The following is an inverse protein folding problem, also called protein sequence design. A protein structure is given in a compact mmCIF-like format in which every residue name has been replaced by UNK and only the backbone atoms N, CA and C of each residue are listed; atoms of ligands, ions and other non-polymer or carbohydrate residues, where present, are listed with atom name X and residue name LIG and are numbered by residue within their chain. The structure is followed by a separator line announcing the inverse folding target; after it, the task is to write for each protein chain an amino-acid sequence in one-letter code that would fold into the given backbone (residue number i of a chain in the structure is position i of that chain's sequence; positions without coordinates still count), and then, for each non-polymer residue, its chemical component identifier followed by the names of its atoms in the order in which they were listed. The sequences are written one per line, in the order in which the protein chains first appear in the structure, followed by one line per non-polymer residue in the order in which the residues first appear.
data_IF_654778917385
#
_entry.id   IF_654778917385
#
_cell.length_a   1.000
_cell.length_b   1.000
_cell.length_c   1.000
_cell.angle_alpha   90.00
_cell.angle_beta   90.00
_cell.angle_gamma   90.00
#
_symmetry.space_group_name_H-M   'P 1'
#
loop_
_entity.id
_entity.type
_entity.pdbx_description
1 polymer ?
#
# COMPACT_ATOMS: atom_id res chain seq x y z
N UNK A 1 0.17 4.05 -1.36
CA UNK A 1 -1.01 4.11 -1.84
C UNK A 1 -1.09 6.03 -1.90
N UNK A 2 -1.06 6.78 -0.78
CA UNK A 2 -0.85 8.04 -1.03
C UNK A 2 -0.08 9.01 -1.77
N UNK A 3 1.06 8.30 -2.33
CA UNK A 3 1.85 9.34 -3.50
C UNK A 3 1.20 8.73 -4.24
N UNK A 4 0.89 7.35 -5.17
CA UNK A 4 -0.41 6.93 -6.31
C UNK A 4 -0.81 8.21 -6.20
N UNK A 5 -1.82 8.30 -5.04
CA UNK A 5 -3.33 9.07 -5.85
C UNK A 5 -2.99 10.33 -6.08
N UNK A 6 -1.93 10.66 -5.10
CA UNK A 6 -1.20 12.45 -5.61
C UNK A 6 -0.58 12.40 -6.93
N UNK A 7 -0.21 11.55 -7.27
CA UNK A 7 0.75 11.30 -8.80
C UNK A 7 -0.74 10.71 -9.90
N UNK A 8 -1.56 10.59 -9.50
CA UNK A 8 -3.03 9.99 -10.55
C UNK A 8 -3.55 11.19 -10.47
N UNK A 9 -3.86 12.21 -9.65
CA UNK A 9 -4.51 13.47 -9.91
C UNK A 9 -3.81 14.30 -10.34
N UNK A 10 -2.38 14.38 -10.75
CA UNK A 10 -1.82 15.08 -11.87
C UNK A 10 -2.45 15.05 -13.39
N UNK A 11 -3.11 13.90 -13.78
CA UNK A 11 -2.75 13.70 -14.62
C UNK A 11 -4.79 13.80 -15.26
N UNK A 12 -5.22 14.04 -16.49
CA UNK A 12 -6.56 13.51 -17.01
C UNK A 12 -6.70 12.37 -17.16
N UNK A 13 -5.79 11.61 -17.79
CA UNK A 13 -5.64 9.91 -17.42
C UNK A 13 -4.18 9.54 -16.78
N UNK A 14 -4.80 9.07 -15.72
CA UNK A 14 -3.89 8.47 -14.91
C UNK A 14 -2.99 7.05 -15.73
N UNK A 15 -3.45 6.67 -16.32
CA UNK A 15 -3.15 4.80 -17.34
C UNK A 15 -2.47 6.09 -18.33
N UNK A 16 -2.40 6.89 -19.28
CA UNK A 16 -1.78 7.35 -20.12
C UNK A 16 -0.61 8.24 -19.41
N UNK A 17 -0.71 8.74 -18.64
CA UNK A 17 0.55 9.69 -17.72
C UNK A 17 0.59 11.34 -18.63
N UNK A 18 2.00 11.68 -18.20
CA UNK A 18 2.66 12.60 -18.66
C UNK A 18 2.24 13.20 -20.02
N UNK A 19 1.70 14.19 -20.58
CA UNK A 19 1.41 14.95 -21.60
C UNK A 19 2.62 15.27 -22.54
N UNK A 20 3.25 16.11 -21.36
CA UNK A 20 4.36 17.41 -21.69
C UNK A 20 3.73 18.94 -21.86
N UNK A 21 2.07 18.99 -21.37
CA UNK A 21 1.50 20.18 -21.28
C UNK A 21 1.27 20.49 -19.88
N UNK A 22 1.24 19.65 -18.73
CA UNK A 22 1.19 19.97 -17.65
C UNK A 22 2.23 21.20 -17.28
N UNK A 23 1.62 22.32 -16.63
CA UNK A 23 2.10 23.44 -16.04
C UNK A 23 2.97 23.05 -15.13
N UNK A 24 2.60 22.54 -14.02
CA UNK A 24 3.54 22.15 -13.24
C UNK A 24 2.65 20.62 -12.06
N UNK A 25 3.49 20.15 -12.72
CA UNK A 25 3.55 18.04 -12.87
C UNK A 25 4.25 18.34 -10.42
N UNK A 26 3.17 18.32 -9.86
CA UNK A 26 3.58 18.33 -8.80
C UNK A 26 4.56 17.21 -8.24
N UNK A 27 5.46 17.63 -7.48
CA UNK A 27 6.16 16.16 -6.89
C UNK A 27 5.27 15.19 -6.30
N UNK A 28 5.99 14.21 -6.33
CA UNK A 28 5.35 13.00 -5.94
C UNK A 28 5.59 12.37 -4.47
N UNK A 29 5.04 12.06 -3.46
CA UNK A 29 5.38 12.12 -2.10
C UNK A 29 6.30 10.97 -1.94
N UNK A 30 7.69 11.63 -1.14
CA UNK A 30 9.15 10.87 -1.12
C UNK A 30 8.33 8.96 -0.23
N UNK A 31 9.03 8.24 -0.24
CA UNK A 31 8.65 6.36 0.20
C UNK A 31 10.37 6.28 1.10
N UNK A 32 10.12 6.53 2.52
CA UNK A 32 11.07 6.78 3.16
C UNK A 32 11.65 4.90 3.23
N UNK A 33 12.73 5.06 2.52
CA UNK A 33 13.51 3.61 2.35
C UNK A 33 13.60 3.03 3.99
N UNK A 34 13.89 3.81 5.05
CA UNK A 34 14.21 3.15 6.29
C UNK A 34 12.83 2.43 6.60
N UNK A 35 11.75 3.12 6.25
CA UNK A 35 10.38 2.55 6.74
C UNK A 35 10.39 1.00 6.24
N UNK A 36 10.31 1.32 4.86
CA UNK A 36 10.43 -0.09 4.10
C UNK A 36 11.34 -1.25 4.61
N UNK A 37 12.52 -0.77 4.84
CA UNK A 37 13.06 -2.19 5.59
C UNK A 37 12.75 -1.99 6.79
N UNK A 38 12.53 -1.07 7.97
CA UNK A 38 11.97 -1.56 9.25
C UNK A 38 10.64 -2.52 9.26
N UNK A 39 9.98 -2.10 8.23
CA UNK A 39 8.25 -2.99 7.79
C UNK A 39 8.63 -4.20 7.36
N UNK A 40 10.03 -4.59 6.93
CA UNK A 40 10.54 -6.26 6.18
C UNK A 40 10.73 -6.74 7.39
N UNK A 41 11.57 -6.18 8.02
CA UNK A 41 12.32 -6.90 9.16
C UNK A 41 10.66 -7.24 9.62
N UNK A 42 10.14 -6.20 10.37
CA UNK A 42 8.95 -6.45 11.39
C UNK A 42 8.18 -7.80 10.83
N UNK A 43 7.77 -7.70 9.32
CA UNK A 43 6.65 -9.10 9.34
C UNK A 43 7.78 -10.10 9.12
N UNK A 44 8.85 -10.16 8.71
CA UNK A 44 9.56 -11.75 8.37
C UNK A 44 9.43 -12.25 10.08
N UNK A 45 9.88 -11.14 10.89
CA UNK A 45 9.82 -11.37 12.75
C UNK A 45 8.31 -12.04 12.90
N UNK A 46 6.85 -11.53 12.75
CA UNK A 46 6.21 -11.77 12.72
C UNK A 46 5.75 -13.27 11.76
N UNK A 47 6.15 -13.32 10.93
CA UNK A 47 5.43 -14.72 10.32
C UNK A 47 6.32 -15.89 10.96
N UNK A 48 7.23 -15.60 11.73
CA UNK A 48 7.78 -16.65 12.60
C UNK A 48 7.03 -16.82 13.78
N UNK A 49 6.60 -16.30 14.55
CA UNK A 49 6.03 -16.54 15.26
C UNK A 49 4.90 -17.42 15.07
N UNK A 50 4.28 -18.42 16.41
CA UNK A 50 3.08 -19.43 16.58
C UNK A 50 2.35 -18.70 17.66
N UNK A 51 1.08 -19.01 17.28
CA UNK A 51 0.47 -20.17 16.45
C UNK A 51 0.75 -18.95 14.80
N UNK A 52 0.93 -19.68 13.64
CA UNK A 52 1.00 -18.94 12.52
C UNK A 52 0.02 -18.93 11.91
N UNK A 53 -0.42 -17.37 10.99
CA UNK A 53 -1.38 -17.30 10.49
C UNK A 53 -1.36 -17.25 8.75
N UNK A 54 -0.61 -18.56 8.39
CA UNK A 54 -0.05 -18.60 7.13
C UNK A 54 -0.69 -17.67 5.89
N UNK A 55 -1.92 -17.38 5.69
CA UNK A 55 -2.52 -16.45 4.67
C UNK A 55 -2.16 -15.28 4.84
N UNK A 56 -2.22 -14.54 6.02
CA UNK A 56 -1.61 -13.02 6.07
C UNK A 56 0.00 -13.19 6.26
N UNK A 57 0.41 -14.28 6.20
CA UNK A 57 2.11 -13.70 7.14
C UNK A 57 2.62 -14.18 5.45
N UNK A 58 2.10 -14.99 4.28
CA UNK A 58 2.35 -14.75 3.30
C UNK A 58 1.62 -13.39 2.05
N UNK A 59 0.52 -13.29 2.93
CA UNK A 59 0.12 -12.09 2.05
C UNK A 59 1.02 -10.49 2.40
N UNK A 60 1.66 -10.47 3.69
CA UNK A 60 2.44 -9.43 4.44
C UNK A 60 4.00 -9.47 3.49
N UNK A 61 4.50 -11.40 3.48
CA UNK A 61 5.49 -11.22 2.80
C UNK A 61 5.59 -10.44 1.69
N UNK A 62 4.79 -11.06 0.21
CA UNK A 62 4.40 -10.78 -0.94
C UNK A 62 4.38 -8.80 -0.70
N UNK A 63 3.58 -8.56 -0.05
CA UNK A 63 3.24 -7.38 0.02
C UNK A 63 4.50 -6.63 -0.25
N UNK A 64 5.20 -6.59 1.14
CA UNK A 64 6.89 -5.82 1.50
C UNK A 64 7.91 -6.03 0.18
N UNK A 65 7.86 -7.57 -0.38
CA UNK A 65 8.91 -7.84 -1.38
C UNK A 65 8.22 -6.63 -2.67
N UNK A 66 6.70 -6.84 -3.15
CA UNK A 66 6.69 -6.00 -4.05
C UNK A 66 6.54 -4.24 -3.94
N UNK A 67 6.74 -3.82 -2.59
CA UNK A 67 6.63 -2.23 -1.80
C UNK A 67 7.93 -1.63 -2.63
N UNK A 68 9.21 -2.76 -2.58
CA UNK A 68 10.57 -2.10 -2.30
C UNK A 68 10.89 -1.22 -3.83
N UNK A 69 10.90 -2.39 -4.92
CA UNK A 69 10.79 -1.90 -6.13
C UNK A 69 10.08 -0.09 -6.58
N UNK A 70 8.81 -0.57 -6.02
CA UNK A 70 8.07 0.47 -6.69
C UNK A 70 8.55 1.82 -5.83
N UNK A 71 8.59 1.70 -4.53
CA UNK A 71 9.00 2.65 -3.84
C UNK A 71 10.49 3.65 -4.49
N UNK A 72 11.07 2.74 -4.71
CA UNK A 72 12.68 3.41 -5.55
C UNK A 72 12.01 4.21 -6.43
N UNK A 73 11.45 3.09 -7.39
CA UNK A 73 10.90 4.21 -8.91
C UNK A 73 9.78 5.52 -8.11
N UNK A 74 9.05 5.31 -7.86
CA UNK A 74 8.59 6.52 -6.85
C UNK A 74 9.56 7.60 -6.50
N UNK A 75 10.65 7.36 -5.37
CA UNK A 75 11.58 8.28 -5.14
C UNK A 75 12.24 8.73 -6.37
N UNK A 76 12.87 7.85 -7.56
CA UNK A 76 13.67 8.35 -8.35
C UNK A 76 12.39 9.63 -9.20
N UNK A 77 11.51 9.06 -9.31
CA UNK A 77 10.82 9.89 -9.70
C UNK A 77 10.16 11.08 -9.41
N UNK A 78 10.45 11.28 -7.80
CA UNK A 78 10.28 12.57 -6.75
C UNK A 78 11.19 13.07 -7.42
N UNK A 79 12.83 13.00 -7.51
CA UNK A 79 13.82 13.76 -7.37
C UNK A 79 13.62 14.23 -9.09
N UNK A 80 13.17 13.46 -9.83
CA UNK A 80 13.25 14.20 -11.56
C UNK A 80 12.51 15.21 -11.28
N UNK A 81 11.20 15.12 -10.71
CA UNK A 81 10.15 16.32 -10.20
C UNK A 81 10.81 17.37 -9.74
N UNK A 82 11.68 16.97 -8.46
CA UNK A 82 12.16 17.76 -7.76
C UNK A 82 12.68 18.74 -8.11
N UNK A 83 13.71 17.94 -8.99
CA UNK A 83 14.73 18.98 -9.97
C UNK A 83 14.49 19.58 -11.34
N UNK A 84 13.05 19.78 -11.32
CA UNK A 84 12.85 20.13 -12.56
C UNK A 84 12.82 19.87 -13.94
N UNK A 85 13.51 18.34 -14.41
CA UNK A 85 14.72 17.89 -14.77
C UNK A 85 13.77 17.40 -16.26
N UNK A 86 12.08 17.92 -15.97
CA UNK A 86 11.28 17.87 -17.03
C UNK A 86 11.01 19.00 -17.98
N UNK A 87 11.33 20.16 -17.40
CA UNK A 87 11.57 21.40 -18.07
C UNK A 87 12.88 21.03 -19.48
N UNK A 88 13.72 20.42 -18.63
CA UNK A 88 15.11 20.45 -19.92
C UNK A 88 15.36 19.03 -21.05
N UNK A 89 14.29 18.23 -20.26
CA UNK A 89 14.20 16.93 -21.09
C UNK A 89 12.67 16.88 -21.92
N UNK A 90 11.70 18.40 -22.16
CA UNK A 90 10.55 17.80 -22.73
C UNK A 90 10.08 16.96 -22.38
N UNK A 91 9.73 16.61 -21.22
CA UNK A 91 9.59 14.97 -20.63
C UNK A 91 9.34 13.95 -20.96
N UNK A 92 10.80 13.83 -21.68
CA UNK A 92 10.63 12.51 -22.18
C UNK A 92 11.56 11.14 -20.98
N UNK A 93 11.81 11.82 -19.90
CA UNK A 93 12.21 11.36 -18.53
C UNK A 93 10.65 10.80 -18.06
N UNK A 94 9.92 11.55 -17.67
CA UNK A 94 8.68 11.98 -17.07
C UNK A 94 8.12 10.69 -17.70
N UNK A 95 7.60 10.64 -19.08
CA UNK A 95 7.27 9.36 -20.16
C UNK A 95 7.46 8.29 -19.71
N UNK A 96 9.04 7.98 -19.59
CA UNK A 96 9.57 6.85 -19.68
C UNK A 96 9.63 5.89 -18.19
N UNK A 97 9.35 7.39 -16.66
CA UNK A 97 8.92 6.94 -15.53
C UNK A 97 7.70 6.46 -15.19
N UNK A 98 6.62 6.70 -16.00
CA UNK A 98 5.35 6.38 -16.19
C UNK A 98 5.39 5.03 -16.31
N UNK A 99 5.79 4.67 -17.43
CA UNK A 99 5.56 3.59 -18.33
C UNK A 99 6.02 2.54 -17.41
N UNK A 100 7.14 2.28 -16.61
CA UNK A 100 7.83 1.86 -15.51
C UNK A 100 6.95 2.03 -14.01
N UNK A 101 6.71 2.71 -13.77
CA UNK A 101 5.63 2.91 -12.68
C UNK A 101 4.26 2.12 -12.83
N UNK A 102 3.43 2.19 -13.89
CA UNK A 102 2.15 1.68 -13.92
C UNK A 102 2.64 0.40 -14.10
N UNK A 103 3.62 -0.16 -14.52
CA UNK A 103 3.96 -1.71 -14.90
C UNK A 103 4.00 -2.45 -13.42
N UNK A 104 5.05 -1.35 -12.29
CA UNK A 104 4.87 -1.76 -11.33
C UNK A 104 4.33 -1.54 -10.08
N UNK A 105 3.06 -0.73 -10.14
CA UNK A 105 1.87 -0.41 -9.88
C UNK A 105 0.35 -1.95 -9.69
N UNK A 106 0.48 -2.01 -11.02
CA UNK A 106 0.00 -3.05 -11.63
C UNK A 106 -0.15 -4.14 -11.22
N UNK A 107 1.70 -4.74 -10.95
CA UNK A 107 1.96 -6.08 -10.30
C UNK A 107 1.94 -5.38 -8.73
N UNK A 108 1.64 -4.57 -8.39
CA UNK A 108 1.82 -4.17 -6.77
C UNK A 108 0.54 -4.16 -6.14
N UNK A 109 -0.81 -3.75 -6.83
CA UNK A 109 -1.66 -3.58 -6.45
C UNK A 109 -2.59 -4.54 -6.18
N UNK A 110 -2.78 -5.58 -6.50
CA UNK A 110 -3.67 -6.65 -6.76
C UNK A 110 -2.58 -7.63 -4.99
N UNK A 111 -1.50 -6.84 -5.19
CA UNK A 111 -0.65 -7.74 -3.72
C UNK A 111 -1.20 -7.20 -2.56
N UNK A 112 -1.16 -5.95 -2.83
CA UNK A 112 -1.75 -4.94 -1.32
C UNK A 112 -3.05 -5.10 -1.11
N UNK A 113 -3.89 -5.52 -2.12
CA UNK A 113 -5.66 -5.24 -2.00
C UNK A 113 -5.52 -6.52 -1.45
N UNK A 114 -5.41 -7.81 -1.87
CA UNK A 114 -4.67 -9.25 -1.02
C UNK A 114 -4.42 -8.91 0.73
N UNK A 115 -3.26 -8.29 0.54
CA UNK A 115 -2.75 -8.22 2.13
C UNK A 115 -3.90 -6.95 3.47
N UNK A 116 -4.89 -6.17 2.47
CA UNK A 116 -5.62 -5.91 3.28
C UNK A 116 -7.04 -6.20 3.28
N UNK A 117 -7.20 -7.23 2.33
CA UNK A 117 -8.34 -8.42 2.86
C UNK A 117 -8.11 -9.38 4.23
N UNK A 118 -6.15 -9.82 4.01
CA UNK A 118 -6.28 -10.50 4.92
C UNK A 118 -6.03 -9.97 6.47
N UNK A 119 -5.65 -8.94 6.45
CA UNK A 119 -5.66 -7.93 7.73
C UNK A 119 -7.23 -8.04 8.27
N UNK A 120 -7.94 -7.92 7.03
CA UNK A 120 -9.69 -7.73 6.89
C UNK A 120 -10.07 -8.80 7.67
N UNK A 121 -10.26 -9.67 7.32
CA UNK A 121 -10.46 -10.95 7.85
C UNK A 121 -9.39 -11.33 9.22
N UNK A 122 -8.39 -11.37 9.43
CA UNK A 122 -7.60 -11.34 10.71
C UNK A 122 -8.22 -10.57 12.28
N UNK A 123 -8.52 -9.14 12.05
CA UNK A 123 -9.66 -8.21 12.67
C UNK A 123 -10.73 -8.89 12.77
N UNK A 124 -11.56 -8.90 11.59
CA UNK A 124 -13.16 -9.70 12.06
C UNK A 124 -13.70 -10.77 12.90
N UNK A 125 -11.99 -11.77 12.79
CA UNK A 125 -12.03 -13.54 13.44
C UNK A 125 -11.75 -12.73 15.08
N UNK A 126 -10.63 -11.76 15.16
CA UNK A 126 -10.28 -10.95 16.03
C UNK A 126 -11.38 -10.75 17.03
N UNK A 127 -12.22 -9.59 16.71
CA UNK A 127 -13.25 -9.02 16.85
C UNK A 127 -14.41 -10.04 17.27
N UNK A 128 -14.81 -10.84 16.68
CA UNK A 128 -16.05 -12.23 16.99
C UNK A 128 -15.10 -12.98 18.19
N UNK A 129 -13.32 -13.14 18.40
CA UNK A 129 -13.31 -14.17 19.64
C UNK A 129 -13.31 -13.23 21.01
N UNK A 130 -12.85 -11.74 20.96
CA UNK A 130 -13.10 -11.48 21.77
C UNK A 130 -15.18 -11.36 22.63
N UNK A 131 -15.77 -10.99 21.67
CA UNK A 131 -17.57 -11.39 21.93
C UNK A 131 -17.53 -12.42 22.45
N UNK A 132 -17.16 -13.47 21.69
CA UNK A 132 -17.57 -15.07 22.58
C UNK A 132 -16.53 -14.78 23.56
N UNK A 133 -15.39 -14.09 23.72
CA UNK A 133 -14.90 -14.57 24.94
C UNK A 133 -15.68 -13.48 26.17
N UNK A 134 -15.81 -12.66 25.96
CA UNK A 134 -17.04 -12.03 26.75
C UNK A 134 -18.32 -12.69 26.96
N UNK A 135 -19.11 -13.31 26.17
CA UNK A 135 -19.98 -14.21 26.68
C UNK A 135 -19.63 -15.30 27.05
N UNK A 136 -19.44 -15.84 27.01
CA UNK A 136 -18.78 -16.68 28.07
C UNK A 136 -18.52 -16.36 29.52
N UNK A 137 -17.74 -15.60 29.77
CA UNK A 137 -16.90 -14.80 30.72
C UNK A 137 -18.53 -14.01 31.86
N UNK A 138 -19.54 -13.68 31.00
CA UNK A 138 -20.82 -12.62 31.06
C UNK A 138 -21.79 -13.15 31.66
N UNK A 139 -21.35 -14.72 30.53
CA UNK A 139 -23.09 -15.21 30.36
C UNK A 139 -24.29 -14.64 29.73
N UNK A 140 -23.77 -13.52 28.82
CA UNK A 140 -24.72 -12.48 28.64
C UNK A 140 -24.42 -12.38 26.82
N UNK A 141 -24.99 -12.48 25.98
CA UNK A 141 -24.76 -12.31 24.64
C UNK A 141 -25.00 -10.90 23.99
N UNK A 142 -24.10 -10.78 23.13
CA UNK A 142 -24.30 -9.59 22.04
C UNK A 142 -26.05 -8.87 22.14
N UNK A 143 -27.32 -9.77 22.07
CA UNK A 143 -28.61 -9.54 22.33
C UNK A 143 -28.71 -8.70 23.45
N UNK A 144 -28.33 -9.13 24.43
CA UNK A 144 -28.41 -8.40 26.08
C UNK A 144 -28.03 -7.17 25.87
N UNK A 145 -27.01 -6.64 25.29
CA UNK A 145 -26.07 -5.24 25.17
C UNK A 145 -26.81 -4.63 24.30
N UNK A 146 -27.27 -4.87 23.00
CA UNK A 146 -27.45 -4.19 22.05
C UNK A 146 -29.41 -3.82 22.13
N UNK A 147 -29.72 -4.71 23.14
CA UNK A 147 -31.59 -4.46 23.11
C UNK A 147 -31.82 -4.56 21.50
N UNK A 148 -31.11 -5.35 20.35
CA UNK A 148 -31.63 -5.77 19.34
C UNK A 148 -32.80 -6.93 19.31
N UNK A 149 -33.81 -6.97 19.00
CA UNK A 149 -34.79 -8.17 19.54
C UNK A 149 -34.78 -9.10 18.37
#
# INVERSE_FOLDING_TARGET
YRAVNRYANTFDDFRTGPTGKEDDPSPLVPVYPAFIQDCRKDIKAAAELKPAFASLDSAALAFINAAGPLAETINSMNKYYDQDNFKDDAFAGAKAFHKTFIKQFDEFDPIAKKYIAEITIMSGQHAANEIKATEKKEGKSIKYYTLLT
#
